data_IF_071050838052
#
_entry.id   IF_071050838052
#
_cell.length_a   1.000
_cell.length_b   1.000
_cell.length_c   1.000
_cell.angle_alpha   90.00
_cell.angle_beta   90.00
_cell.angle_gamma   90.00
#
_symmetry.space_group_name_H-M   'P 1'
#
loop_
_entity.id
_entity.type
_entity.pdbx_description
1 polymer ?
#
# COMPACT_ATOMS: atom_id res chain seq x y z
N UNK A 1 43.26 -29.49 37.69
CA UNK A 1 42.38 -28.18 37.34
C UNK A 1 42.70 -28.59 36.07
N UNK A 2 41.11 -28.40 35.18
CA UNK A 2 41.21 -28.51 33.97
C UNK A 2 40.44 -27.10 33.25
N UNK A 3 41.06 -26.90 32.38
CA UNK A 3 41.12 -25.74 31.70
C UNK A 3 40.08 -25.83 30.20
N UNK A 4 39.16 -25.72 30.09
CA UNK A 4 38.32 -25.64 28.92
C UNK A 4 38.71 -25.44 27.32
N UNK A 5 38.97 -25.90 26.74
CA UNK A 5 38.70 -25.34 25.30
C UNK A 5 37.72 -25.19 25.44
N UNK A 6 38.07 -23.82 24.10
CA UNK A 6 36.13 -22.86 23.76
C UNK A 6 36.66 -23.19 22.56
N UNK A 7 35.41 -23.90 22.12
CA UNK A 7 34.80 -24.48 20.63
C UNK A 7 33.34 -23.74 20.56
N UNK A 8 33.50 -22.43 19.86
CA UNK A 8 32.20 -22.19 19.69
C UNK A 8 32.73 -21.82 17.99
N UNK A 9 31.73 -21.99 17.11
CA UNK A 9 31.04 -21.25 15.88
C UNK A 9 31.35 -20.16 15.30
N UNK A 10 32.34 -20.59 14.47
CA UNK A 10 32.23 -19.48 13.13
C UNK A 10 30.33 -19.26 12.79
N UNK A 11 30.31 -17.98 12.64
CA UNK A 11 28.66 -17.80 12.06
C UNK A 11 28.78 -17.09 10.70
N UNK A 12 28.93 -18.08 9.57
CA UNK A 12 28.82 -17.03 8.62
C UNK A 12 27.72 -16.67 8.14
N UNK A 13 27.29 -14.95 8.39
CA UNK A 13 25.99 -14.65 8.42
C UNK A 13 26.25 -13.16 7.33
N UNK A 14 26.30 -13.34 6.13
CA UNK A 14 26.21 -12.70 4.88
C UNK A 14 25.50 -11.61 5.21
N UNK A 15 25.22 -10.49 5.92
CA UNK A 15 24.84 -9.42 6.58
C UNK A 15 24.89 -8.63 5.06
N UNK A 16 24.48 -8.48 4.01
CA UNK A 16 24.45 -7.67 2.88
C UNK A 16 22.51 -7.00 3.36
N UNK A 17 23.18 -5.88 4.39
CA UNK A 17 22.26 -4.71 4.82
C UNK A 17 22.37 -3.97 3.17
N UNK A 18 21.31 -4.71 2.61
CA UNK A 18 20.66 -3.75 0.93
C UNK A 18 20.51 -1.99 2.00
N UNK A 19 21.43 -1.22 2.18
CA UNK A 19 20.57 -0.18 1.88
C UNK A 19 20.37 -0.18 0.36
N UNK A 20 18.89 -0.03 0.53
CA UNK A 20 18.28 0.26 -0.83
C UNK A 20 18.29 1.75 -1.12
N UNK A 21 19.07 1.68 -2.07
CA UNK A 21 19.20 2.86 -3.10
C UNK A 21 17.80 3.15 -4.01
N UNK A 22 16.89 4.12 -2.99
CA UNK A 22 15.80 4.55 -3.01
C UNK A 22 15.45 5.13 -4.97
N UNK A 23 15.76 3.90 -5.66
CA UNK A 23 14.81 4.20 -6.74
C UNK A 23 13.38 3.97 -6.80
N UNK A 24 12.93 5.14 -7.34
CA UNK A 24 11.64 5.51 -7.22
C UNK A 24 10.70 3.95 -7.90
N UNK A 25 10.48 3.30 -6.91
CA UNK A 25 9.68 1.92 -7.45
C UNK A 25 8.18 2.84 -8.17
N UNK A 26 8.28 1.94 -9.63
CA UNK A 26 7.69 3.04 -10.32
C UNK A 26 6.18 2.84 -10.27
N UNK A 27 5.88 1.66 -8.95
CA UNK A 27 4.50 1.08 -8.33
C UNK A 27 3.97 2.02 -6.85
N UNK A 28 4.34 3.19 -6.77
CA UNK A 28 4.73 3.02 -5.20
C UNK A 28 4.32 5.04 -5.59
N UNK A 29 2.75 4.59 -4.51
CA UNK A 29 1.51 5.62 -4.15
C UNK A 29 2.32 6.50 -2.77
N UNK A 30 2.54 7.28 -3.25
CA UNK A 30 2.85 8.51 -1.93
C UNK A 30 1.54 8.92 -1.45
N UNK A 31 0.60 8.73 -0.89
CA UNK A 31 -0.40 9.98 -0.11
C UNK A 31 -0.31 10.54 1.06
N UNK A 32 -0.42 11.83 0.29
CA UNK A 32 -0.50 13.31 1.23
C UNK A 32 -1.66 13.32 1.62
N UNK A 33 -1.46 14.35 3.24
CA UNK A 33 -2.88 15.02 3.17
C UNK A 33 -3.22 16.64 2.72
N UNK A 34 -4.25 16.50 1.30
CA UNK A 34 -4.93 17.29 0.61
C UNK A 34 -5.15 16.73 -0.71
N UNK A 35 -5.90 17.51 -1.32
CA UNK A 35 -6.68 18.19 -2.30
C UNK A 35 -7.77 16.39 -3.11
N UNK A 36 -6.79 15.30 -2.74
CA UNK A 36 -7.37 14.13 -3.89
C UNK A 36 -8.53 13.90 -2.87
N UNK A 37 -9.53 12.90 -3.78
CA UNK A 37 -10.92 12.37 -2.77
C UNK A 37 -10.25 11.05 -2.65
N UNK A 38 -10.49 10.56 -1.55
CA UNK A 38 -10.19 8.89 -1.07
C UNK A 38 -10.24 7.78 -2.32
N UNK A 39 -11.28 8.00 -2.99
CA UNK A 39 -11.08 7.22 -4.30
C UNK A 39 -10.31 7.21 -5.42
N UNK A 40 -9.47 8.48 -5.63
CA UNK A 40 -8.74 9.03 -6.45
C UNK A 40 -7.54 8.20 -5.98
N UNK A 41 -7.00 7.74 -5.30
CA UNK A 41 -5.92 6.61 -4.49
C UNK A 41 -5.88 5.19 -4.84
N UNK A 42 -7.82 4.83 -4.47
CA UNK A 42 -8.34 3.62 -4.67
C UNK A 42 -8.37 3.08 -6.37
N UNK A 43 -8.53 4.14 -6.93
CA UNK A 43 -8.75 3.86 -8.66
C UNK A 43 -7.18 3.88 -8.45
N UNK A 44 -6.28 4.48 -8.28
CA UNK A 44 -4.90 4.61 -8.81
C UNK A 44 -3.98 3.20 -8.53
N UNK A 45 -4.76 2.74 -7.24
CA UNK A 45 -3.77 1.39 -6.60
C UNK A 45 -4.27 0.62 -7.28
N UNK A 46 -5.57 0.25 -8.05
CA UNK A 46 -6.63 -0.68 -8.60
C UNK A 46 -5.61 -1.03 -10.29
N UNK A 47 -5.09 0.02 -10.91
CA UNK A 47 -4.35 0.60 -11.82
C UNK A 47 -3.00 0.03 -11.62
N UNK A 48 -2.27 0.11 -10.70
CA UNK A 48 -0.75 -0.18 -10.63
C UNK A 48 -0.74 -1.88 -10.36
N UNK A 49 -1.77 -2.37 -9.84
CA UNK A 49 -1.89 -3.89 -9.12
C UNK A 49 -2.17 -4.47 -10.61
N UNK A 50 -2.76 -3.77 -11.17
CA UNK A 50 -3.40 -4.14 -12.98
C UNK A 50 -1.95 -4.28 -13.86
N UNK A 51 -1.24 -3.39 -13.98
CA UNK A 51 0.14 -3.50 -15.00
C UNK A 51 1.70 -3.63 -13.81
N UNK A 52 1.59 -3.95 -12.69
CA UNK A 52 2.38 -4.59 -11.85
C UNK A 52 2.56 -5.57 -11.13
N UNK A 53 1.53 -6.14 -10.44
CA UNK A 53 1.08 -7.04 -9.73
C UNK A 53 0.84 -7.04 -8.47
N UNK A 54 1.87 -5.76 -8.19
CA UNK A 54 1.97 -4.72 -7.24
C UNK A 54 2.12 -3.99 -6.62
N UNK A 55 1.39 -2.96 -5.59
CA UNK A 55 1.39 -1.43 -5.10
C UNK A 55 1.86 -1.07 -4.01
N UNK A 56 3.10 -0.33 -3.61
CA UNK A 56 3.73 0.13 -2.29
C UNK A 56 2.42 1.56 -1.88
N UNK A 57 2.12 1.58 -0.94
CA UNK A 57 1.19 2.67 0.03
C UNK A 57 1.93 3.36 0.75
N UNK A 58 2.41 4.72 0.64
CA UNK A 58 3.01 4.90 1.68
C UNK A 58 2.48 6.79 2.61
N UNK A 59 2.37 6.81 3.87
CA UNK A 59 1.97 8.06 3.65
C UNK A 59 2.46 8.46 5.36
N UNK A 60 2.61 10.05 5.79
CA UNK A 60 3.17 10.68 6.68
C UNK A 60 2.31 11.28 7.41
N UNK A 61 2.25 11.08 9.16
CA UNK A 61 1.56 11.79 9.75
C UNK A 61 -0.08 11.66 9.69
N UNK A 62 -0.80 12.28 10.06
CA UNK A 62 -2.20 12.51 9.35
C UNK A 62 -2.59 11.49 8.43
N UNK A 63 -2.25 11.05 7.11
CA UNK A 63 -2.44 10.95 5.88
C UNK A 63 -2.45 9.02 6.26
N UNK A 64 -1.43 8.64 7.24
CA UNK A 64 -1.50 7.61 7.67
C UNK A 64 -3.02 6.52 7.24
N UNK A 65 -3.91 7.64 8.07
CA UNK A 65 -5.33 6.84 8.25
C UNK A 65 -6.15 6.75 6.83
N UNK A 66 -5.81 7.15 5.63
CA UNK A 66 -5.96 7.80 4.10
C UNK A 66 -5.44 6.22 3.54
N UNK A 67 -4.17 6.06 4.16
CA UNK A 67 -3.52 4.64 3.68
C UNK A 67 -4.17 3.40 4.05
N UNK A 68 -4.01 3.49 5.17
CA UNK A 68 -4.95 2.40 5.81
C UNK A 68 -6.32 2.17 5.39
N UNK A 69 -7.42 3.12 5.05
CA UNK A 69 -8.90 2.76 4.35
C UNK A 69 -8.62 2.43 3.13
N UNK A 70 -7.65 3.16 2.26
CA UNK A 70 -6.99 2.56 0.64
C UNK A 70 -6.69 1.08 0.96
N UNK A 71 -6.07 0.42 2.23
CA UNK A 71 -5.35 -1.06 1.87
C UNK A 71 -6.61 -1.63 2.23
N UNK A 72 -7.29 -1.32 3.42
CA UNK A 72 -8.89 -1.94 3.55
C UNK A 72 -10.16 -2.00 2.69
N UNK A 73 -10.11 -0.87 1.67
CA UNK A 73 -11.02 -1.20 0.56
C UNK A 73 -10.48 -2.51 -0.42
N UNK A 74 -9.48 -2.57 -0.42
CA UNK A 74 -8.76 -3.04 -1.48
C UNK A 74 -8.54 -4.75 -1.20
N UNK A 75 -8.55 -4.69 0.04
CA UNK A 75 -8.63 -6.32 0.43
C UNK A 75 -10.22 -7.11 0.83
N UNK A 76 -10.89 -5.74 1.29
CA UNK A 76 -12.43 -6.60 1.53
C UNK A 76 -13.18 -6.55 0.44
N UNK A 77 -12.65 -5.83 -0.39
CA UNK A 77 -13.16 -6.05 -1.95
C UNK A 77 -12.56 -7.02 -3.04
N UNK A 78 -11.42 -7.82 -2.32
CA UNK A 78 -10.90 -9.16 -3.08
C UNK A 78 -10.08 -8.71 -3.83
N UNK A 79 -9.29 -7.73 -4.01
CA UNK A 79 -8.86 -7.42 -5.23
C UNK A 79 -7.13 -7.00 -4.56
N UNK A 80 -7.05 -7.22 -3.75
CA UNK A 80 -5.29 -7.27 -3.11
C UNK A 80 -4.76 -7.57 -1.97
N UNK A 81 -3.76 -8.65 -1.51
CA UNK A 81 -3.45 -8.88 -0.52
C UNK A 81 -2.21 -8.46 0.16
N UNK A 82 -2.41 -7.82 1.81
CA UNK A 82 -1.52 -7.62 2.02
C UNK A 82 0.05 -8.75 2.28
N UNK A 83 0.94 -8.19 1.98
CA UNK A 83 2.37 -8.77 1.64
C UNK A 83 2.87 -8.14 3.06
N UNK A 84 3.22 -6.82 3.10
CA UNK A 84 4.08 -6.17 3.81
C UNK A 84 3.07 -4.79 4.75
N UNK A 85 3.67 -5.00 5.85
CA UNK A 85 3.05 -3.11 6.71
C UNK A 85 4.36 -2.94 7.47
N UNK A 86 4.76 -1.79 7.36
CA UNK A 86 6.31 -1.29 7.64
C UNK A 86 5.59 0.01 8.35
N UNK A 87 5.71 0.51 9.88
CA UNK A 87 6.33 1.66 10.26
C UNK A 87 6.96 2.21 10.64
N UNK A 88 7.89 3.08 10.66
CA UNK A 88 9.11 3.70 11.11
C UNK A 88 8.96 5.72 11.69
N UNK A 89 9.45 6.23 12.38
CA UNK A 89 9.41 7.40 12.29
C UNK A 89 10.85 7.63 11.17
N UNK A 90 10.58 9.09 10.84
CA UNK A 90 11.31 9.94 9.88
C UNK A 90 11.78 11.52 10.18
N UNK A 91 12.60 12.02 10.35
CA UNK A 91 13.02 13.43 10.97
C UNK A 91 12.36 13.92 9.70
N UNK A 92 11.01 15.20 9.67
CA UNK A 92 11.32 16.06 8.46
C UNK A 92 11.36 17.47 9.09
N UNK A 93 12.14 17.94 8.07
CA UNK A 93 12.24 19.66 7.96
C UNK A 93 10.62 20.69 8.21
N UNK A 94 10.58 20.96 9.48
CA UNK A 94 8.94 21.63 9.25
C UNK A 94 10.05 23.60 8.39
N UNK A 95 9.42 23.72 7.71
CA UNK A 95 9.51 24.89 7.00
C UNK A 95 9.17 26.23 7.58
N UNK A 96 8.08 25.98 8.72
CA UNK A 96 7.75 26.57 9.55
C UNK A 96 8.16 27.60 10.65
N UNK A 97 8.99 26.50 11.61
CA UNK A 97 9.70 26.24 12.59
C UNK A 97 11.36 26.43 12.61
N UNK A 98 11.73 26.15 11.57
CA UNK A 98 13.37 25.80 10.68
C UNK A 98 14.03 25.17 11.77
N UNK A 99 12.81 24.11 12.08
CA UNK A 99 13.21 22.86 13.27
C UNK A 99 13.01 21.43 12.79
N UNK A 100 14.27 19.99 12.74
CA UNK A 100 13.58 18.90 12.36
C UNK A 100 12.68 18.59 13.40
N UNK A 101 11.39 18.10 12.99
CA UNK A 101 10.25 17.22 13.45
C UNK A 101 10.15 15.55 13.09
N UNK A 102 10.27 14.43 13.96
CA UNK A 102 10.02 13.13 13.64
C UNK A 102 8.66 13.29 13.35
N UNK A 103 8.43 12.73 12.21
CA UNK A 103 6.56 11.97 11.98
C UNK A 103 6.83 11.05 11.82
N UNK A 104 5.68 9.81 12.00
CA UNK A 104 5.55 8.75 11.44
C UNK A 104 4.83 8.27 10.37
N UNK A 105 5.65 7.36 9.90
CA UNK A 105 5.71 7.02 8.31
C UNK A 105 5.06 5.52 8.48
N UNK A 106 4.25 5.28 7.20
CA UNK A 106 3.74 4.05 6.94
C UNK A 106 4.25 3.76 5.41
N UNK A 107 4.07 2.29 5.51
CA UNK A 107 4.41 1.75 3.79
C UNK A 107 3.98 0.42 4.07
N UNK A 108 2.67 0.13 3.18
CA UNK A 108 2.47 -0.96 2.88
C UNK A 108 1.97 -1.31 1.32
N UNK A 109 3.07 -2.89 1.01
CA UNK A 109 3.11 -3.60 0.38
C UNK A 109 1.96 -4.19 0.05
N UNK A 110 0.97 -4.05 -1.10
CA UNK A 110 -0.35 -4.96 -1.72
C UNK A 110 0.41 -5.40 -2.63
N UNK A 111 -0.56 -6.88 -2.90
CA UNK A 111 -0.09 -7.66 -4.04
C UNK A 111 -1.87 -8.31 -4.64
N UNK A 112 -1.39 -8.15 -6.31
CA UNK A 112 -2.86 -8.68 -6.57
C UNK A 112 -3.27 -9.89 -6.29
N UNK A 113 -4.63 -10.13 -5.94
CA UNK A 113 -5.64 -10.95 -5.38
C UNK A 113 -6.07 -12.37 -6.71
N UNK A 114 -6.11 -13.30 -6.34
CA UNK A 114 -6.57 -14.08 -7.37
C UNK A 114 -7.82 -13.94 -7.94
N UNK A 115 -8.31 -13.02 -7.68
CA UNK A 115 -9.78 -13.04 -7.88
C UNK A 115 -9.67 -11.27 -8.16
N UNK A 116 -8.88 -10.82 -8.45
CA UNK A 116 -8.60 -9.54 -9.10
C UNK A 116 -9.31 -9.22 -10.25
N UNK A 117 -8.84 -10.35 -11.62
CA UNK A 117 -9.28 -10.26 -13.16
C UNK A 117 -10.89 -10.22 -13.39
N UNK A 118 -11.50 -11.56 -12.51
CA UNK A 118 -12.89 -11.73 -12.13
C UNK A 118 -13.34 -10.69 -11.26
N UNK A 119 -13.23 -9.84 -10.80
CA UNK A 119 -14.02 -8.70 -10.47
C UNK A 119 -13.80 -7.49 -11.33
N UNK A 120 -12.28 -7.12 -11.79
CA UNK A 120 -12.74 -6.14 -12.86
C UNK A 120 -13.27 -5.89 -13.92
N UNK A 121 -13.31 -7.71 -14.55
CA UNK A 121 -14.23 -7.96 -15.58
C UNK A 121 -15.82 -7.34 -15.17
N UNK A 122 -16.02 -7.99 -13.96
CA UNK A 122 -17.51 -8.00 -13.58
C UNK A 122 -17.68 -5.82 -13.67
N UNK A 123 -17.16 -5.28 -13.21
CA UNK A 123 -17.44 -3.65 -13.22
C UNK A 123 -17.70 -3.22 -13.98
N UNK A 124 -16.91 -3.51 -15.43
CA UNK A 124 -17.30 -3.21 -16.81
C UNK A 124 -18.34 -3.62 -17.12
N UNK A 125 -19.16 -4.62 -17.02
CA UNK A 125 -20.19 -5.73 -18.08
C UNK A 125 -21.23 -5.26 -17.48
N UNK A 126 -21.56 -4.40 -16.26
CA UNK A 126 -22.67 -3.39 -16.11
C UNK A 126 -23.08 -2.59 -16.49
N UNK A 127 -23.92 -2.55 -17.34
CA UNK A 127 -25.38 -0.93 -17.71
C UNK A 127 -26.41 -2.17 -17.52
N UNK A 128 -26.61 -1.86 -15.98
CA UNK A 128 -27.95 -2.01 -15.97
C UNK A 128 -29.22 -1.36 -16.67
N UNK A 129 -29.65 -1.56 -17.42
CA UNK A 129 -31.05 -0.92 -18.20
C UNK A 129 -32.31 -1.27 -17.29
N UNK A 130 -32.86 0.00 -16.85
CA UNK A 130 -33.83 0.34 -16.19
C UNK A 130 -35.04 0.29 -17.33
N UNK A 131 -35.71 -0.63 -17.71
CA UNK A 131 -36.85 -0.99 -18.17
C UNK A 131 -38.20 -0.41 -17.59
N UNK A 132 -38.58 1.02 -17.31
CA UNK A 132 -39.51 1.12 -17.01
C UNK A 132 -40.98 1.09 -18.35
N UNK A 133 -41.68 0.06 -17.82
CA UNK A 133 -43.13 -0.60 -18.42
C UNK A 133 -43.71 -0.19 -17.26
N UNK A 134 -44.65 1.07 -17.41
CA UNK A 134 -45.94 1.68 -16.85
C UNK A 134 -46.38 1.75 -17.76
N UNK A 135 -47.51 0.66 -18.67
CA UNK A 135 -48.28 1.01 -19.56
C UNK A 135 -49.55 0.87 -18.35
N UNK A 136 -50.65 1.91 -17.95
CA UNK A 136 -51.38 1.75 -17.24
C UNK A 136 -52.38 2.53 -18.41
N UNK A 137 -53.19 1.79 -19.48
CA UNK A 137 -54.72 1.92 -19.50
C UNK A 137 -55.54 2.35 -18.62
N UNK A 138 -56.12 3.61 -18.39
CA UNK A 138 -57.32 3.55 -17.90
C UNK A 138 -58.02 4.56 -17.14
#
# INVERSE_FOLDING_TARGET
>A
MEEATLVVAQATDNGKTELASASPRKYRIQVSNTKKPLFFYVNLAKKYIQQHDEVELSALGMAITTVVTIAEILKNNRMAIQKKILTSTVDMKDETKGRMVPKAKIEILLVKATSFDNLMTSANTAPEMITNNDKKEL
#
